data_IF_764777664060
#
_entry.id   IF_764777664060
#
_cell.length_a   1.000
_cell.length_b   1.000
_cell.length_c   1.000
_cell.angle_alpha   90.00
_cell.angle_beta   90.00
_cell.angle_gamma   90.00
#
_symmetry.space_group_name_H-M   'P 1'
#
loop_
_entity.id
_entity.type
_entity.pdbx_description
1 polymer ?
#
# COMPACT_ATOMS: atom_id res chain seq x y z
N UNK A 1 90.77 33.15 -7.76
CA UNK A 1 88.84 32.49 -7.70
C UNK A 1 88.65 31.59 -6.30
N UNK A 2 88.38 32.39 -5.71
CA UNK A 2 86.94 32.31 -4.06
C UNK A 2 86.14 31.99 -4.49
N UNK A 3 86.10 30.46 -4.08
CA UNK A 3 84.83 29.61 -4.10
C UNK A 3 84.15 30.58 -2.69
N UNK A 4 82.95 31.19 -3.19
CA UNK A 4 82.24 31.82 -2.25
C UNK A 4 81.25 30.50 -1.48
N UNK A 5 81.86 29.95 -1.08
CA UNK A 5 81.16 29.05 0.25
C UNK A 5 79.83 29.98 0.92
N UNK A 6 78.67 29.27 0.67
CA UNK A 6 77.93 30.30 1.41
C UNK A 6 78.44 30.23 2.67
N UNK A 7 78.39 30.91 4.36
CA UNK A 7 78.85 30.53 5.47
C UNK A 7 77.78 29.63 6.03
N UNK A 8 78.40 28.55 6.99
CA UNK A 8 77.53 27.73 7.63
C UNK A 8 76.44 28.20 8.24
N UNK A 9 76.61 29.41 8.78
CA UNK A 9 75.13 30.49 9.24
C UNK A 9 74.36 30.52 8.17
N UNK A 10 74.71 30.75 7.31
CA UNK A 10 73.03 30.70 5.94
C UNK A 10 72.54 29.54 6.00
N UNK A 11 73.55 28.14 5.81
CA UNK A 11 73.00 26.84 5.50
C UNK A 11 71.84 26.84 6.67
N UNK A 12 71.91 26.94 7.83
CA UNK A 12 71.81 26.48 8.92
C UNK A 12 70.14 27.43 9.40
N UNK A 13 70.40 28.90 8.71
CA UNK A 13 69.30 29.69 8.60
C UNK A 13 68.27 28.85 7.38
N UNK A 14 68.41 29.17 6.43
CA UNK A 14 67.78 28.09 5.41
C UNK A 14 67.15 26.75 5.77
N UNK A 15 67.70 25.90 6.36
CA UNK A 15 67.74 24.46 7.17
C UNK A 15 66.11 25.30 8.17
N UNK A 16 66.43 26.26 8.98
CA UNK A 16 65.10 26.58 9.72
C UNK A 16 64.07 26.90 9.37
N UNK A 17 64.16 27.94 8.03
CA UNK A 17 63.19 28.13 7.19
C UNK A 17 62.24 27.16 6.35
N UNK A 18 63.46 25.85 5.89
CA UNK A 18 62.64 25.32 5.10
C UNK A 18 61.58 24.21 5.91
N UNK A 19 61.88 23.58 7.42
CA UNK A 19 61.63 23.12 8.65
C UNK A 19 60.24 23.47 9.06
N UNK A 20 60.54 24.95 9.30
CA UNK A 20 59.53 26.07 9.83
C UNK A 20 57.82 25.94 8.29
N UNK A 21 58.42 25.79 7.43
CA UNK A 21 57.72 25.85 6.17
C UNK A 21 57.04 24.60 5.86
N UNK A 22 57.96 23.46 5.97
CA UNK A 22 57.37 22.26 6.08
C UNK A 22 56.20 21.87 7.41
N UNK A 23 56.37 22.58 8.53
CA UNK A 23 55.76 21.49 9.74
C UNK A 23 53.98 22.87 9.44
N UNK A 24 54.30 23.94 8.57
CA UNK A 24 53.00 24.40 8.64
C UNK A 24 51.70 24.19 8.19
N UNK A 25 52.21 23.14 7.05
CA UNK A 25 51.35 22.27 5.88
C UNK A 25 50.35 21.71 6.27
N UNK A 26 49.42 21.88 6.11
CA UNK A 26 48.06 21.36 6.77
C UNK A 26 47.32 20.97 5.73
N UNK A 27 46.89 19.72 5.67
CA UNK A 27 46.14 19.17 4.47
C UNK A 27 44.08 19.29 4.68
N UNK A 28 43.61 19.70 4.15
CA UNK A 28 42.15 19.86 4.63
C UNK A 28 41.51 18.48 3.76
N UNK A 29 40.90 17.83 4.50
CA UNK A 29 39.92 16.72 3.68
C UNK A 29 38.73 17.32 2.08
N UNK A 30 38.04 17.15 1.41
CA UNK A 30 37.34 17.65 1.06
C UNK A 30 36.31 17.81 1.69
N UNK A 31 36.08 16.41 2.83
CA UNK A 31 34.15 16.08 3.70
C UNK A 31 34.91 17.22 4.83
N UNK A 32 35.94 18.41 4.77
CA UNK A 32 36.13 19.03 6.25
C UNK A 32 36.11 20.48 5.44
N UNK A 33 36.19 21.43 6.17
CA UNK A 33 36.55 22.69 6.46
C UNK A 33 37.39 23.39 7.24
N UNK A 34 38.53 23.95 7.22
CA UNK A 34 39.27 24.37 7.99
C UNK A 34 38.78 26.27 8.65
N UNK A 35 39.07 26.16 9.87
CA UNK A 35 38.83 27.54 10.72
C UNK A 35 40.38 27.87 11.25
N UNK A 36 40.97 28.75 10.77
CA UNK A 36 42.47 29.19 11.22
C UNK A 36 42.31 30.40 12.12
N UNK A 37 42.51 30.27 13.09
CA UNK A 37 42.18 31.19 14.53
C UNK A 37 43.94 31.34 14.63
N UNK A 38 44.12 33.09 15.00
CA UNK A 38 45.58 33.20 15.01
C UNK A 38 45.45 34.44 16.35
N UNK A 39 46.29 33.57 17.30
CA UNK A 39 46.38 33.89 18.33
C UNK A 39 44.62 34.21 19.15
N UNK A 40 43.79 33.35 19.02
CA UNK A 40 42.59 33.34 19.85
C UNK A 40 41.20 33.91 19.20
N UNK A 41 42.19 34.43 17.84
CA UNK A 41 41.29 35.47 16.48
C UNK A 41 40.88 34.74 15.47
N UNK A 42 39.83 34.29 15.04
CA UNK A 42 39.57 33.86 13.68
C UNK A 42 39.97 34.70 12.59
N UNK A 43 40.80 34.15 12.05
CA UNK A 43 41.84 34.82 10.93
C UNK A 43 41.02 34.37 8.93
N UNK A 44 41.08 33.55 9.09
CA UNK A 44 40.48 32.82 7.59
C UNK A 44 39.98 31.66 7.24
N UNK A 45 39.17 31.69 6.59
CA UNK A 45 38.68 30.14 6.31
C UNK A 45 39.37 29.14 5.30
N UNK A 46 39.71 28.05 5.28
CA UNK A 46 40.23 27.07 4.75
C UNK A 46 39.60 26.01 3.86
N UNK A 47 39.98 26.08 2.93
CA UNK A 47 38.97 25.34 1.71
C UNK A 47 39.72 23.94 2.01
N UNK A 48 39.19 22.92 1.36
CA UNK A 48 39.60 21.35 0.95
C UNK A 48 40.97 21.79 -0.17
N UNK A 49 41.81 20.86 0.17
CA UNK A 49 43.16 20.57 0.14
C UNK A 49 44.27 21.16 0.78
N UNK A 50 45.70 22.18 -0.15
CA UNK A 50 46.50 22.55 0.22
C UNK A 50 46.30 23.30 1.23
N UNK A 51 46.50 23.63 2.69
CA UNK A 51 46.95 25.28 3.22
C UNK A 51 48.05 25.29 4.08
N UNK A 52 48.58 26.05 4.54
CA UNK A 52 49.63 26.69 4.51
C UNK A 52 49.77 27.71 6.20
N UNK A 53 49.98 27.07 7.46
CA UNK A 53 49.35 27.84 8.49
C UNK A 53 50.85 28.26 8.83
N UNK A 54 50.83 29.67 9.72
CA UNK A 54 52.05 29.98 10.72
C UNK A 54 52.10 28.78 11.86
N UNK A 55 53.28 27.92 11.61
CA UNK A 55 53.55 27.18 13.24
C UNK A 55 53.73 27.76 14.14
N UNK A 56 52.71 27.54 15.30
CA UNK A 56 52.95 28.52 16.92
C UNK A 56 52.22 29.51 17.14
N UNK A 57 51.69 30.06 15.85
CA UNK A 57 50.97 31.19 16.47
C UNK A 57 49.48 30.97 15.63
N UNK A 58 48.94 30.36 14.46
CA UNK A 58 48.08 29.56 13.74
C UNK A 58 47.86 28.52 14.57
N UNK A 59 46.28 28.44 15.14
CA UNK A 59 45.61 26.89 15.20
C UNK A 59 44.26 26.86 14.00
N UNK A 60 44.27 25.49 13.49
CA UNK A 60 43.46 25.25 12.32
C UNK A 60 42.46 24.08 13.30
N UNK A 61 41.51 24.28 13.59
CA UNK A 61 40.13 23.46 13.33
C UNK A 61 39.50 22.78 12.31
N UNK A 62 39.29 21.48 12.41
CA UNK A 62 38.70 21.37 10.57
C UNK A 62 37.16 20.76 11.35
N UNK A 63 36.27 21.48 10.92
CA UNK A 63 34.58 20.95 11.00
C UNK A 63 34.14 20.25 9.69
N UNK A 64 33.59 18.87 10.04
CA UNK A 64 33.05 17.81 9.56
C UNK A 64 31.77 18.77 8.82
N UNK A 65 31.74 19.25 7.22
CA UNK A 65 30.78 19.18 6.48
C UNK A 65 29.56 17.86 6.06
N UNK A 66 29.81 17.03 6.34
CA UNK A 66 29.29 15.50 5.36
C UNK A 66 28.61 15.50 6.22
N UNK A 67 27.31 14.80 6.20
CA UNK A 67 25.88 14.32 7.48
C UNK A 67 26.58 13.82 8.69
N UNK A 68 26.23 14.38 9.35
CA UNK A 68 26.42 13.10 10.55
C UNK A 68 25.01 12.90 11.28
N UNK A 69 24.96 11.94 11.94
CA UNK A 69 24.14 11.12 12.86
C UNK A 69 23.90 11.52 14.52
N UNK A 70 23.42 11.93 15.54
CA UNK A 70 22.82 12.08 16.51
C UNK A 70 22.09 11.23 17.25
N UNK A 71 22.15 10.24 17.90
CA UNK A 71 20.95 9.28 18.73
C UNK A 71 20.16 10.24 20.14
N UNK A 72 19.60 10.65 19.59
CA UNK A 72 18.82 11.57 21.25
C UNK A 72 18.20 10.56 22.18
N UNK A 73 18.89 10.08 23.37
CA UNK A 73 18.98 9.06 23.99
C UNK A 73 17.30 8.78 24.56
N UNK A 74 16.90 7.54 24.78
CA UNK A 74 15.55 7.09 25.36
C UNK A 74 15.15 8.20 26.46
N UNK A 75 13.88 8.66 26.52
CA UNK A 75 13.37 9.15 27.94
C UNK A 75 12.05 9.04 27.85
N UNK A 76 11.61 9.14 29.06
CA UNK A 76 10.18 8.96 29.30
C UNK A 76 9.09 10.16 29.42
N UNK A 77 8.39 10.12 28.27
CA UNK A 77 7.66 11.05 28.39
C UNK A 77 5.61 10.71 28.61
N UNK A 78 5.16 11.07 29.36
CA UNK A 78 3.61 11.59 29.54
C UNK A 78 3.11 11.93 28.44
N UNK A 79 1.91 11.30 27.80
CA UNK A 79 1.48 11.45 26.64
C UNK A 79 -0.05 12.52 26.98
N UNK A 80 -0.87 12.67 26.49
CA UNK A 80 -1.33 13.69 26.56
C UNK A 80 -3.04 12.66 27.71
N UNK A 81 -3.28 11.12 27.29
CA UNK A 81 -3.90 10.27 27.88
C UNK A 81 -3.28 9.49 29.46
N UNK A 82 -2.12 10.47 29.72
CA UNK A 82 -1.51 10.43 31.16
C UNK A 82 -0.84 8.61 31.01
N UNK A 83 -0.23 8.46 29.75
CA UNK A 83 0.19 7.07 29.63
C UNK A 83 2.07 7.28 29.58
N UNK A 84 2.67 6.85 30.28
CA UNK A 84 4.06 7.20 29.75
C UNK A 84 4.65 6.28 28.54
N UNK A 85 5.62 6.51 27.79
CA UNK A 85 6.16 6.26 27.26
C UNK A 85 7.80 6.70 26.66
N UNK A 86 8.18 5.30 26.47
CA UNK A 86 9.83 5.41 26.98
C UNK A 86 9.76 6.02 24.85
N UNK A 87 10.58 7.17 24.40
CA UNK A 87 10.89 7.76 23.26
C UNK A 87 12.11 7.95 22.70
N UNK A 88 12.81 7.79 21.75
CA UNK A 88 13.95 8.16 21.29
C UNK A 88 13.77 8.50 19.62
N UNK A 89 14.62 9.11 19.67
CA UNK A 89 15.11 9.99 18.19
C UNK A 89 16.30 9.73 17.65
N UNK A 90 16.54 9.88 16.17
CA UNK A 90 17.99 10.23 15.60
C UNK A 90 17.86 11.21 14.87
N UNK A 91 18.70 11.84 15.06
CA UNK A 91 18.55 13.41 14.46
C UNK A 91 20.14 13.21 13.03
N UNK A 92 19.72 13.59 11.57
CA UNK A 92 20.50 13.72 10.94
C UNK A 92 21.13 15.28 10.54
N UNK A 93 22.14 15.34 10.59
CA UNK A 93 22.51 16.88 10.35
C UNK A 93 23.27 17.31 9.76
N UNK A 94 23.74 18.13 8.75
CA UNK A 94 25.35 19.01 8.37
C UNK A 94 25.53 20.25 8.59
N UNK A 95 26.85 20.69 8.60
CA UNK A 95 27.12 21.78 8.85
C UNK A 95 27.05 21.94 7.18
N UNK A 96 26.66 23.49 6.78
CA UNK A 96 26.55 24.03 5.42
C UNK A 96 27.98 24.22 4.95
N UNK A 97 28.00 23.78 4.03
CA UNK A 97 29.31 24.43 2.79
C UNK A 97 29.49 26.20 2.56
N UNK A 98 29.42 27.14 4.14
CA UNK A 98 29.65 27.63 3.85
C UNK A 98 30.55 28.68 4.73
N UNK A 99 31.63 29.91 4.69
CA UNK A 99 31.97 30.20 5.87
C UNK A 99 31.34 30.78 7.25
N UNK A 100 30.56 31.20 6.60
CA UNK A 100 29.84 32.28 8.12
C UNK A 100 28.52 30.63 8.94
N UNK A 101 28.25 29.77 8.09
CA UNK A 101 27.85 28.44 8.75
C UNK A 101 29.10 27.41 9.25
N UNK A 102 29.93 27.41 9.15
CA UNK A 102 31.48 26.74 9.48
C UNK A 102 31.54 27.39 11.02
N UNK A 103 31.97 28.67 10.70
CA UNK A 103 32.13 29.96 11.76
C UNK A 103 31.59 29.83 13.38
N UNK A 104 30.18 29.68 12.46
CA UNK A 104 28.79 29.61 13.65
C UNK A 104 28.63 28.45 14.34
N UNK A 105 28.89 27.55 13.52
CA UNK A 105 28.51 25.66 14.20
C UNK A 105 29.80 25.95 15.22
N UNK A 106 31.20 26.44 15.30
CA UNK A 106 32.56 26.24 15.80
C UNK A 106 32.17 27.40 17.18
N UNK A 107 31.45 28.55 16.71
CA UNK A 107 32.04 29.65 17.57
C UNK A 107 30.11 29.81 18.40
N UNK A 108 29.28 29.59 17.88
CA UNK A 108 28.10 30.31 18.79
C UNK A 108 27.49 29.35 19.23
N UNK A 109 27.61 27.69 19.16
CA UNK A 109 27.47 26.50 19.42
C UNK A 109 28.89 25.96 20.52
N UNK A 110 28.53 25.61 21.71
CA UNK A 110 29.80 25.14 22.51
C UNK A 110 29.80 23.27 21.88
N UNK A 111 28.92 22.93 22.34
CA UNK A 111 28.68 21.31 21.60
C UNK A 111 27.57 21.18 20.97
N UNK A 112 27.97 21.06 19.20
CA UNK A 112 26.60 20.93 18.47
C UNK A 112 26.17 19.34 18.37
N UNK A 113 26.65 18.55 18.97
CA UNK A 113 25.74 17.21 18.99
C UNK A 113 25.06 17.23 20.71
N UNK A 114 25.61 17.27 21.53
CA UNK A 114 25.09 17.84 22.97
C UNK A 114 23.67 18.88 23.10
N UNK A 115 23.54 19.75 22.10
CA UNK A 115 22.69 20.78 21.77
C UNK A 115 21.46 20.45 21.12
N UNK A 116 21.69 19.76 20.17
CA UNK A 116 20.77 19.15 18.92
C UNK A 116 20.06 18.05 19.44
N UNK A 117 20.52 16.83 20.44
CA UNK A 117 20.17 16.16 21.71
C UNK A 117 19.45 16.47 22.22
N UNK A 118 19.20 17.51 23.19
CA UNK A 118 18.49 18.43 24.07
C UNK A 118 17.47 18.92 23.28
N UNK A 119 17.97 19.74 22.33
CA UNK A 119 16.74 20.32 22.24
C UNK A 119 15.50 19.49 21.34
N UNK A 120 16.33 18.36 20.72
CA UNK A 120 15.20 17.44 20.35
C UNK A 120 14.62 17.11 21.33
N UNK A 121 14.64 16.10 22.30
CA UNK A 121 14.26 15.79 23.50
C UNK A 121 13.50 16.55 24.06
N UNK A 122 13.75 18.19 23.96
CA UNK A 122 12.29 19.27 24.71
C UNK A 122 11.45 19.12 23.54
N UNK A 123 11.75 19.00 22.12
CA UNK A 123 10.66 19.28 21.12
C UNK A 123 9.81 18.46 21.43
N UNK A 124 10.26 16.53 21.27
CA UNK A 124 9.60 15.38 21.47
C UNK A 124 9.01 15.56 22.90
N UNK A 125 9.08 16.04 23.89
CA UNK A 125 8.25 16.28 25.06
C UNK A 125 6.84 16.93 24.49
N UNK A 126 7.44 18.15 24.26
CA UNK A 126 6.50 19.28 23.78
C UNK A 126 5.18 17.94 22.80
N UNK A 127 5.82 18.03 21.77
CA UNK A 127 4.61 17.28 20.78
C UNK A 127 3.89 16.42 21.27
N UNK A 128 5.13 14.92 21.62
CA UNK A 128 4.15 13.75 21.78
C UNK A 128 3.50 13.90 23.46
N UNK A 129 3.51 15.18 24.31
CA UNK A 129 2.50 15.33 25.20
C UNK A 129 1.21 15.98 25.10
N UNK A 130 1.22 16.75 23.81
CA UNK A 130 -0.11 16.55 23.20
C UNK A 130 -0.81 14.93 23.10
N UNK A 131 -0.13 14.81 22.67
CA UNK A 131 -0.74 13.29 21.86
C UNK A 131 -1.24 12.52 22.36
N UNK A 132 -1.81 11.35 22.01
CA UNK A 132 -2.54 10.15 22.72
C UNK A 132 -1.35 8.98 22.16
N UNK A 133 -1.64 8.09 23.37
CA UNK A 133 -0.21 7.30 23.29
C UNK A 133 -0.82 6.58 21.42
N UNK A 134 -1.92 6.41 21.01
CA UNK A 134 -2.55 5.62 20.21
C UNK A 134 -2.15 6.94 18.63
N UNK A 135 -2.49 8.14 19.06
CA UNK A 135 -1.81 9.12 18.02
C UNK A 135 -1.01 9.40 18.11
N UNK A 136 0.40 8.74 18.79
CA UNK A 136 1.45 9.19 18.68
C UNK A 136 2.46 7.77 17.29
N UNK A 137 1.66 6.74 17.93
CA UNK A 137 2.33 5.42 17.16
C UNK A 137 1.62 5.64 15.47
N UNK A 138 0.66 6.25 15.40
CA UNK A 138 -0.23 6.06 14.03
C UNK A 138 0.44 7.48 13.42
N UNK A 139 0.74 8.59 13.97
CA UNK A 139 1.17 9.71 12.81
C UNK A 139 2.60 10.01 13.19
N UNK A 140 3.56 8.85 13.22
CA UNK A 140 4.78 9.50 13.42
C UNK A 140 5.27 10.13 12.37
N UNK A 141 4.67 10.22 10.91
CA UNK A 141 5.35 11.05 10.29
C UNK A 141 4.84 12.79 10.43
N UNK A 142 3.85 12.37 10.93
CA UNK A 142 3.69 13.86 11.56
C UNK A 142 4.35 14.74 12.31
N UNK A 143 4.62 13.84 13.87
CA UNK A 143 5.65 14.10 14.55
C UNK A 143 7.05 14.30 13.76
N UNK A 144 7.74 13.63 12.65
CA UNK A 144 8.95 13.78 12.60
C UNK A 144 8.97 15.46 11.54
N UNK A 145 7.81 15.14 10.93
CA UNK A 145 7.96 16.73 10.08
C UNK A 145 7.78 17.92 10.57
N UNK A 146 6.96 17.90 12.34
CA UNK A 146 6.84 19.04 12.96
C UNK A 146 8.32 19.18 13.73
N UNK A 147 9.38 17.65 14.33
CA UNK A 147 10.32 17.63 14.94
C UNK A 147 11.57 18.41 13.98
N UNK A 148 11.44 17.74 12.67
CA UNK A 148 12.40 18.84 11.89
C UNK A 148 12.09 19.98 11.72
N UNK A 149 10.99 20.24 11.79
CA UNK A 149 10.49 22.70 10.66
C UNK A 149 11.12 22.98 12.52
N UNK A 150 11.00 22.24 13.37
CA UNK A 150 11.32 22.83 14.81
C UNK A 150 12.71 23.11 14.82
N UNK A 151 13.50 22.11 14.79
CA UNK A 151 14.81 21.71 14.80
C UNK A 151 15.69 22.40 13.55
N UNK A 152 14.97 22.96 12.23
CA UNK A 152 15.72 24.09 11.44
C UNK A 152 15.53 25.25 12.04
N UNK A 153 14.21 25.40 12.64
CA UNK A 153 14.27 27.10 12.92
C UNK A 153 15.05 27.29 14.12
N UNK A 154 15.43 26.07 15.06
CA UNK A 154 15.99 26.79 16.14
C UNK A 154 18.01 26.55 15.96
N UNK A 155 18.23 25.76 14.91
CA UNK A 155 19.15 25.20 14.62
C UNK A 155 20.09 25.95 13.32
N UNK A 156 19.12 27.40 12.47
CA UNK A 156 19.24 28.26 11.84
C UNK A 156 20.80 28.82 12.00
N UNK A 157 20.77 29.76 13.05
CA UNK A 157 21.80 30.39 13.52
C UNK A 157 23.15 29.37 14.06
N UNK A 158 23.19 28.54 14.18
CA UNK A 158 24.35 27.68 14.01
C UNK A 158 25.18 27.23 13.38
N UNK A 159 24.94 27.42 11.81
CA UNK A 159 25.56 27.27 10.82
C UNK A 159 24.89 25.95 10.11
N UNK A 160 23.31 25.08 10.64
CA UNK A 160 23.27 24.01 10.80
C UNK A 160 22.21 23.56 9.87
N UNK A 161 22.51 23.53 8.86
CA UNK A 161 21.35 22.13 8.27
C UNK A 161 20.81 20.62 8.86
N UNK A 162 19.48 20.63 9.24
CA UNK A 162 18.83 19.37 9.48
C UNK A 162 18.15 18.71 8.39
N UNK A 163 18.94 17.61 8.25
CA UNK A 163 18.77 16.73 6.91
C UNK A 163 17.43 15.91 7.04
N UNK A 164 16.94 15.45 8.28
CA UNK A 164 16.06 14.41 8.74
C UNK A 164 16.16 14.35 10.30
N UNK A 165 14.62 14.43 10.68
CA UNK A 165 14.90 13.83 12.23
C UNK A 165 13.65 12.96 12.33
N UNK A 166 13.69 11.74 12.82
CA UNK A 166 13.59 10.52 12.65
C UNK A 166 12.90 9.66 14.20
N UNK A 167 11.97 9.80 14.27
CA UNK A 167 11.12 9.21 15.69
C UNK A 167 11.36 7.54 15.76
N UNK A 168 12.44 7.00 16.75
CA UNK A 168 12.59 5.44 16.11
C UNK A 168 11.83 4.76 16.73
N UNK A 169 11.58 5.10 18.60
CA UNK A 169 10.68 3.77 19.44
C UNK A 169 10.05 4.82 19.81
N UNK A 170 8.80 4.12 19.71
CA UNK A 170 8.09 4.28 21.31
C UNK A 170 7.53 3.45 22.01
N UNK A 171 7.73 3.11 23.50
CA UNK A 171 7.20 1.96 24.07
C UNK A 171 6.46 2.10 25.24
N UNK A 172 5.06 2.09 25.13
CA UNK A 172 4.75 2.06 26.55
C UNK A 172 4.75 0.88 27.97
N UNK A 173 5.09 1.07 28.88
CA UNK A 173 4.84 0.47 29.66
C UNK A 173 4.47 -1.03 29.42
N UNK A 174 4.71 -2.49 29.92
CA UNK A 174 4.49 -3.61 29.57
C UNK A 174 3.01 -4.09 30.03
N UNK A 175 2.68 -3.49 31.00
CA UNK A 175 1.38 -3.40 31.69
C UNK A 175 -0.01 -2.80 30.97
N UNK A 176 0.54 -1.55 30.13
CA UNK A 176 0.08 -1.04 29.53
C UNK A 176 -0.16 -1.47 28.03
N UNK A 177 0.99 -2.08 27.35
CA UNK A 177 1.00 -3.02 26.43
C UNK A 177 -0.02 -3.75 26.10
N UNK A 178 0.00 -4.86 27.67
CA UNK A 178 -1.00 -5.87 27.47
C UNK A 178 -2.16 -5.71 27.39
N UNK A 179 -2.45 -4.34 28.01
CA UNK A 179 -3.98 -4.20 28.31
C UNK A 179 -4.29 -3.30 26.92
N UNK A 180 -3.23 -2.67 26.27
CA UNK A 180 -4.20 -2.30 24.72
C UNK A 180 -3.96 -3.13 23.76
N UNK A 181 -3.30 -4.27 23.77
CA UNK A 181 -3.48 -5.40 23.04
C UNK A 181 -4.53 -5.97 23.33
N UNK A 182 -4.49 -6.58 24.68
CA UNK A 182 -6.44 -6.62 25.01
C UNK A 182 -7.52 -6.00 24.08
N UNK A 183 -7.46 -4.70 24.73
CA UNK A 183 -8.34 -3.79 23.78
C UNK A 183 -8.51 -3.96 22.46
N UNK A 184 -7.25 -4.05 21.56
CA UNK A 184 -7.60 -3.99 20.14
C UNK A 184 -7.75 -5.74 19.37
N UNK A 185 -7.61 -6.82 20.06
CA UNK A 185 -7.90 -7.98 20.55
C UNK A 185 -9.48 -7.73 20.31
N UNK A 186 -10.35 -7.06 20.93
CA UNK A 186 -11.56 -7.25 21.40
C UNK A 186 -12.33 -6.50 20.51
N UNK A 187 -11.50 -5.46 20.07
CA UNK A 187 -11.87 -4.74 19.12
C UNK A 187 -12.05 -5.41 17.97
N UNK A 188 -11.01 -5.72 17.53
CA UNK A 188 -10.86 -6.50 16.10
C UNK A 188 -11.84 -7.69 16.11
N UNK A 189 -12.35 -8.57 17.36
CA UNK A 189 -13.05 -9.56 17.51
C UNK A 189 -14.74 -9.11 17.20
N UNK A 190 -14.70 -7.83 17.50
CA UNK A 190 -16.43 -6.95 17.63
C UNK A 190 -16.09 -7.24 16.28
N UNK A 191 -15.49 -6.54 15.11
CA UNK A 191 -15.55 -6.09 13.62
C UNK A 191 -15.84 -6.99 12.93
N UNK A 192 -14.94 -8.16 13.23
CA UNK A 192 -15.23 -9.39 12.33
C UNK A 192 -16.16 -10.03 12.91
N UNK A 193 -16.70 -9.93 13.97
CA UNK A 193 -18.01 -10.11 14.57
C UNK A 193 -19.60 -9.93 13.42
N UNK A 194 -19.31 -8.23 13.50
CA UNK A 194 -19.92 -7.28 12.18
C UNK A 194 -19.81 -7.82 10.95
N UNK A 195 -18.59 -7.41 10.36
CA UNK A 195 -18.01 -7.76 9.24
C UNK A 195 -18.88 -9.09 8.69
N UNK A 196 -18.81 -10.51 9.67
CA UNK A 196 -19.32 -11.87 9.74
C UNK A 196 -20.67 -11.78 8.93
N UNK A 197 -21.60 -11.33 10.38
CA UNK A 197 -23.04 -11.13 9.94
C UNK A 197 -23.55 -9.85 8.52
N UNK A 198 -22.63 -8.80 8.44
CA UNK A 198 -23.09 -8.47 7.34
C UNK A 198 -22.60 -9.19 6.05
N UNK A 199 -21.66 -9.63 6.17
CA UNK A 199 -21.47 -10.92 5.01
C UNK A 199 -22.50 -11.91 4.91
N UNK A 200 -22.75 -12.34 5.83
CA UNK A 200 -23.96 -13.70 5.77
C UNK A 200 -25.34 -13.01 5.40
N UNK A 201 -25.76 -11.92 5.75
CA UNK A 201 -26.72 -10.97 5.35
C UNK A 201 -26.68 -11.07 3.52
N UNK A 202 -25.42 -10.30 3.11
CA UNK A 202 -25.39 -10.19 1.88
C UNK A 202 -25.09 -11.45 1.13
N UNK A 203 -24.53 -12.84 1.93
CA UNK A 203 -24.91 -13.94 0.94
C UNK A 203 -26.59 -14.20 0.70
N UNK A 204 -27.17 -14.22 1.76
CA UNK A 204 -28.48 -14.85 1.50
C UNK A 204 -29.36 -13.69 1.38
N UNK A 205 -28.87 -12.36 0.84
CA UNK A 205 -29.97 -11.45 0.16
C UNK A 205 -29.69 -11.33 -1.78
N UNK A 206 -27.98 -11.89 -1.47
CA UNK A 206 -27.60 -12.31 -2.98
C UNK A 206 -28.54 -13.93 -3.53
N UNK A 207 -28.45 -14.79 -2.52
CA UNK A 207 -29.37 -15.91 -3.09
C UNK A 207 -30.55 -15.79 -3.22
N UNK A 208 -31.62 -15.13 -2.55
CA UNK A 208 -33.12 -14.77 -2.56
C UNK A 208 -33.16 -13.95 -3.99
N UNK A 209 -32.21 -13.37 -4.21
CA UNK A 209 -32.21 -12.83 -5.73
C UNK A 209 -32.44 -13.50 -6.75
N UNK A 210 -31.00 -13.93 -6.49
CA UNK A 210 -30.87 -15.16 -7.70
C UNK A 210 -32.18 -15.82 -7.88
N UNK A 211 -32.61 -16.42 -6.87
CA UNK A 211 -33.72 -17.34 -6.96
C UNK A 211 -34.93 -16.92 -7.22
N UNK A 212 -35.01 -15.34 -6.69
CA UNK A 212 -36.31 -14.54 -7.12
C UNK A 212 -35.75 -14.68 -9.31
N UNK A 213 -34.97 -13.94 -9.93
CA UNK A 213 -34.63 -14.19 -11.11
C UNK A 213 -34.71 -15.53 -11.97
N UNK A 214 -33.99 -16.26 -11.48
CA UNK A 214 -34.14 -17.32 -11.69
C UNK A 214 -35.86 -18.32 -12.25
N UNK A 215 -36.85 -18.07 -11.20
CA UNK A 215 -38.05 -18.35 -10.94
C UNK A 215 -38.80 -17.21 -12.08
N UNK A 216 -38.41 -16.06 -12.52
CA UNK A 216 -39.22 -15.04 -13.18
C UNK A 216 -38.30 -15.56 -14.87
N UNK A 217 -37.13 -16.07 -14.58
CA UNK A 217 -36.70 -16.48 -15.89
C UNK A 217 -37.07 -17.76 -16.58
N UNK A 218 -37.50 -18.76 -15.57
CA UNK A 218 -38.75 -20.02 -15.68
C UNK A 218 -40.09 -19.52 -16.55
N UNK A 219 -40.84 -18.61 -15.43
CA UNK A 219 -41.96 -17.97 -15.75
C UNK A 219 -42.03 -17.41 -17.32
N UNK A 220 -40.86 -16.78 -17.64
CA UNK A 220 -40.87 -16.54 -19.04
C UNK A 220 -40.84 -16.68 -20.09
N UNK A 221 -39.58 -18.20 -19.98
CA UNK A 221 -39.58 -18.91 -21.14
C UNK A 221 -40.82 -19.64 -21.37
N UNK A 222 -41.73 -20.08 -20.19
CA UNK A 222 -42.35 -21.09 -20.21
C UNK A 222 -43.76 -20.22 -21.09
N UNK A 223 -43.68 -18.86 -20.89
CA UNK A 223 -44.96 -18.13 -21.62
C UNK A 223 -44.43 -17.82 -22.86
N UNK A 224 -43.14 -17.62 -23.11
CA UNK A 224 -42.80 -17.52 -24.62
C UNK A 224 -43.01 -18.51 -25.19
N UNK A 225 -42.76 -20.17 -24.91
CA UNK A 225 -42.69 -21.45 -25.54
C UNK A 225 -44.40 -21.68 -25.80
N UNK A 226 -45.47 -21.17 -24.74
CA UNK A 226 -46.69 -21.58 -24.65
C UNK A 226 -47.65 -20.28 -26.21
N UNK A 227 -46.74 -19.07 -26.18
CA UNK A 227 -46.93 -18.06 -27.19
C UNK A 227 -46.40 -18.78 -28.57
N UNK A 228 -45.23 -19.20 -28.47
CA UNK A 228 -44.19 -19.86 -29.83
C UNK A 228 -45.35 -21.31 -30.15
N UNK A 229 -46.45 -22.14 -29.60
CA UNK A 229 -46.76 -22.84 -29.97
C UNK A 229 -47.91 -22.51 -30.29
N UNK A 230 -49.13 -21.71 -29.70
CA UNK A 230 -49.55 -21.24 -29.93
C UNK A 230 -49.85 -21.16 -31.36
N UNK A 231 -48.81 -19.82 -31.45
CA UNK A 231 -48.34 -18.83 -33.00
C UNK A 231 -48.33 -20.04 -34.13
N UNK A 232 -47.62 -21.71 -33.64
CA UNK A 232 -47.23 -22.36 -34.72
C UNK A 232 -48.42 -23.13 -34.50
N UNK A 233 -49.47 -23.27 -34.01
CA UNK A 233 -50.65 -23.68 -33.86
C UNK A 233 -52.09 -23.29 -35.13
N UNK A 234 -52.05 -21.87 -34.73
CA UNK A 234 -52.68 -20.85 -35.73
C UNK A 234 -52.02 -20.69 -37.35
N UNK A 235 -50.64 -20.71 -37.18
CA UNK A 235 -50.11 -20.71 -38.71
C UNK A 235 -50.55 -22.13 -39.28
N UNK A 236 -50.39 -23.43 -38.59
CA UNK A 236 -50.67 -24.19 -39.01
C UNK A 236 -51.85 -24.67 -39.55
N UNK A 237 -53.09 -24.21 -38.81
CA UNK A 237 -54.44 -24.69 -38.70
C UNK A 237 -54.62 -23.39 -40.18
N UNK A 238 -54.73 -22.13 -40.19
CA UNK A 238 -54.57 -20.88 -41.77
C UNK A 238 -54.04 -21.77 -42.82
N UNK A 239 -52.77 -22.68 -42.69
CA UNK A 239 -52.61 -22.95 -43.85
C UNK A 239 -53.06 -24.28 -44.52
N UNK A 240 -53.85 -24.94 -43.14
CA UNK A 240 -55.08 -26.67 -43.43
C UNK A 240 -55.93 -25.47 -44.27
N UNK A 241 -56.81 -24.78 -43.62
CA UNK A 241 -57.35 -23.96 -43.57
C UNK A 241 -57.62 -23.57 -45.51
N UNK A 242 -56.48 -22.98 -46.07
CA UNK A 242 -56.28 -22.79 -47.07
C UNK A 242 -55.43 -23.43 -47.94
N UNK A 243 -54.86 -24.93 -48.11
CA UNK A 243 -54.09 -25.70 -48.85
C UNK A 243 -54.68 -26.88 -48.61
N UNK A 244 -55.66 -27.33 -47.47
CA UNK A 244 -56.07 -28.76 -46.97
C UNK A 244 -57.57 -29.12 -47.66
N UNK A 245 -57.37 -29.36 -49.50
CA UNK A 245 -58.95 -29.44 -49.41
C UNK A 245 -58.91 -30.85 -50.18
N UNK A 246 -59.93 -31.77 -49.90
CA UNK A 246 -60.02 -33.09 -50.65
C UNK A 246 -59.06 -34.19 -50.01
N UNK A 247 -58.51 -34.70 -51.24
CA UNK A 247 -57.61 -35.86 -50.63
C UNK A 247 -56.29 -35.27 -49.98
N UNK A 248 -55.73 -34.24 -49.81
CA UNK A 248 -54.83 -33.72 -49.25
C UNK A 248 -55.37 -34.32 -47.30
N UNK A 249 -56.03 -34.40 -46.69
CA UNK A 249 -56.60 -34.65 -45.48
C UNK A 249 -56.25 -35.77 -44.98
N UNK A 250 -56.97 -37.05 -46.24
CA UNK A 250 -56.19 -38.12 -46.09
C UNK A 250 -55.05 -39.01 -46.11
N UNK A 251 -54.06 -37.76 -47.18
CA UNK A 251 -53.18 -38.48 -47.18
C UNK A 251 -52.19 -37.85 -45.99
N UNK A 252 -52.39 -37.16 -45.35
CA UNK A 252 -51.61 -36.70 -43.41
C UNK A 252 -52.09 -37.21 -42.46
N UNK A 253 -53.70 -37.55 -42.90
CA UNK A 253 -53.54 -38.66 -41.37
C UNK A 253 -52.75 -40.27 -42.31
N UNK A 254 -52.66 -40.60 -43.57
CA UNK A 254 -51.88 -41.38 -43.17
C UNK A 254 -50.65 -41.63 -42.92
N UNK A 255 -49.89 -40.62 -43.32
CA UNK A 255 -48.57 -39.96 -42.75
C UNK A 255 -48.27 -40.14 -40.98
N UNK A 256 -49.33 -39.38 -40.51
CA UNK A 256 -49.30 -39.50 -39.16
C UNK A 256 -49.67 -40.80 -38.67
N UNK A 257 -50.49 -41.31 -39.12
CA UNK A 257 -50.43 -42.68 -38.80
C UNK A 257 -49.44 -43.79 -39.01
N UNK A 258 -48.78 -43.41 -40.16
CA UNK A 258 -47.45 -44.16 -40.80
C UNK A 258 -46.32 -43.72 -39.19
N UNK A 259 -46.03 -42.68 -38.83
CA UNK A 259 -45.08 -41.56 -38.08
C UNK A 259 -45.24 -42.35 -36.70
N UNK A 260 -46.53 -42.79 -36.56
CA UNK A 260 -47.15 -43.09 -34.92
C UNK A 260 -46.75 -44.79 -35.21
N UNK A 261 -46.91 -45.52 -35.64
CA UNK A 261 -46.41 -47.14 -36.21
C UNK A 261 -44.78 -47.53 -36.45
N UNK A 262 -44.23 -46.23 -37.06
CA UNK A 262 -42.96 -46.43 -37.09
C UNK A 262 -42.02 -46.65 -35.38
N UNK A 263 -42.85 -45.20 -34.52
CA UNK A 263 -42.28 -45.58 -33.41
C UNK A 263 -42.89 -46.41 -32.06
N UNK A 264 -43.73 -46.98 -32.31
CA UNK A 264 -44.75 -47.31 -31.25
C UNK A 264 -44.89 -48.91 -31.57
N UNK A 265 -44.78 -49.89 -31.14
CA UNK A 265 -44.46 -51.49 -31.16
C UNK A 265 -46.00 -51.95 -30.63
N UNK A 266 -47.28 -51.44 -30.01
CA UNK A 266 -48.67 -51.34 -29.83
C UNK A 266 -49.53 -50.62 -29.76
N UNK A 267 -50.17 -50.31 -31.03
CA UNK A 267 -51.12 -49.06 -30.86
C UNK A 267 -52.76 -49.80 -30.40
N UNK A 268 -52.73 -49.40 -29.60
CA UNK A 268 -54.64 -49.78 -29.37
C UNK A 268 -55.33 -48.67 -29.11
N UNK A 269 -56.06 -49.24 -30.77
CA UNK A 269 -57.04 -47.95 -31.51
C UNK A 269 -58.85 -48.81 -31.06
N UNK A 270 -59.64 -47.69 -30.92
CA UNK A 270 -60.69 -48.17 -30.27
C UNK A 270 -61.74 -48.57 -31.01
N UNK A 271 -62.36 -49.83 -31.09
CA UNK A 271 -62.95 -50.19 -32.67
C UNK A 271 -64.34 -49.98 -33.09
N UNK A 272 -64.32 -48.06 -32.65
CA UNK A 272 -65.41 -47.72 -33.48
C UNK A 272 -65.16 -46.15 -34.44
N UNK A 273 -63.81 -46.25 -34.64
CA UNK A 273 -63.02 -45.25 -35.66
C UNK A 273 -63.18 -45.48 -37.01
N UNK A 274 -63.99 -45.18 -37.75
CA UNK A 274 -63.76 -44.86 -39.51
C UNK A 274 -62.55 -45.45 -39.96
N UNK A 275 -61.28 -45.14 -38.98
CA UNK A 275 -59.95 -45.13 -39.81
C UNK A 275 -59.26 -46.85 -39.60
N UNK A 276 -59.46 -47.65 -38.79
CA UNK A 276 -59.80 -49.19 -38.28
C UNK A 276 -60.38 -50.22 -39.49
N UNK A 277 -61.27 -49.71 -39.74
CA UNK A 277 -61.93 -50.44 -41.13
C UNK A 277 -60.93 -49.88 -42.43
N UNK A 278 -61.02 -49.17 -42.64
CA UNK A 278 -59.25 -48.89 -43.68
C UNK A 278 -57.96 -49.28 -43.52
N UNK A 279 -57.40 -49.22 -42.50
CA UNK A 279 -56.25 -49.75 -42.12
C UNK A 279 -56.23 -51.46 -42.19
N UNK A 280 -57.51 -52.30 -41.56
CA UNK A 280 -58.42 -53.54 -41.42
C UNK A 280 -58.36 -54.47 -42.84
N UNK A 281 -58.72 -53.70 -43.91
CA UNK A 281 -58.80 -53.93 -44.94
C UNK A 281 -57.68 -54.03 -46.01
N UNK A 282 -56.63 -52.70 -45.47
CA UNK A 282 -55.34 -52.58 -46.26
C UNK A 282 -54.62 -53.96 -45.95
N UNK A 283 -54.48 -54.07 -44.40
CA UNK A 283 -53.56 -54.64 -43.97
C UNK A 283 -53.90 -55.65 -43.46
N UNK A 284 -55.05 -56.88 -43.39
CA UNK A 284 -55.51 -57.89 -43.49
C UNK A 284 -55.56 -58.59 -42.17
N UNK A 285 -55.98 -57.38 -41.02
CA UNK A 285 -55.99 -58.00 -40.17
C UNK A 285 -57.49 -57.84 -39.37
N UNK A 286 -58.34 -59.00 -39.15
CA UNK A 286 -59.23 -59.14 -38.45
C UNK A 286 -59.53 -58.25 -37.09
N UNK A 287 -60.60 -57.64 -37.17
CA UNK A 287 -60.82 -56.99 -35.70
C UNK A 287 -61.41 -58.18 -34.52
N UNK A 288 -60.69 -58.15 -33.17
CA UNK A 288 -61.31 -59.56 -32.48
C UNK A 288 -62.86 -58.43 -31.96
N UNK A 289 -63.47 -58.87 -32.19
CA UNK A 289 -65.23 -59.34 -31.99
C UNK A 289 -64.85 -58.90 -29.95
N UNK A 290 -64.94 -58.49 -29.27
CA UNK A 290 -65.37 -58.51 -27.85
C UNK A 290 -66.83 -59.34 -27.35
N UNK A 291 -66.31 -60.62 -27.07
CA UNK A 291 -67.15 -61.74 -26.70
C UNK A 291 -68.31 -60.72 -25.82
N UNK A 292 -69.59 -60.21 -26.20
CA UNK A 292 -70.28 -60.36 -25.23
C UNK A 292 -70.74 -61.80 -23.74
N UNK A 293 -70.03 -61.20 -22.66
CA UNK A 293 -70.98 -62.16 -21.74
C UNK A 293 -72.22 -61.56 -21.27
N UNK A 294 -73.06 -61.78 -21.59
CA UNK A 294 -74.25 -62.10 -20.99
C UNK A 294 -74.20 -62.66 -19.54
N UNK A 295 -74.19 -61.70 -18.42
CA UNK A 295 -75.18 -61.90 -17.67
C UNK A 295 -75.24 -60.56 -16.63
#
# INVERSE_FOLDING_TARGET
MESGGASPFIVIVIIVIIFFFLIGIRIVRPTHRGLVERLGKYHRFAHAGFNWVFPMIDKMYQVNITEQMVDAEPQEIITNDNLNALVDAQIYYRVKDDEGSVKNSQYNVNDVNYQIVNLARTTLRNIIGTLTLKSANSERGKINEELHTVLIKETSSWGIDIVRAELKQIDPPKDVQDTMNKIVKAENEKIAAVDYATAQETAADGEKRAAIKKAEGIRQARILQAEGEAEAIRLVNEAANKFFVGNAQLLKQLETVQSSLEQNAKIIVPGNMELVNVIGDLAGVVPIKKSQKEN
#
